data_IF_889519746193
#
_entry.id   IF_889519746193
#
_cell.length_a   1.000
_cell.length_b   1.000
_cell.length_c   1.000
_cell.angle_alpha   90.00
_cell.angle_beta   90.00
_cell.angle_gamma   90.00
#
_symmetry.space_group_name_H-M   'P 1'
#
loop_
_entity.id
_entity.type
_entity.pdbx_description
1 polymer ?
#
# COMPACT_ATOMS: atom_id res chain seq x y z
N UNK A 1 -3.58 4.39 -17.27
CA UNK A 1 -3.44 5.73 -16.72
C UNK A 1 -3.14 4.69 -15.08
N UNK A 2 -2.01 5.39 -14.58
CA UNK A 2 -1.23 4.93 -12.95
C UNK A 2 -1.18 5.92 -12.12
N UNK A 3 -2.01 6.03 -10.78
CA UNK A 3 -1.95 6.14 -9.84
C UNK A 3 -0.63 6.05 -8.61
N UNK A 4 -0.46 6.70 -8.27
CA UNK A 4 0.75 6.61 -6.87
C UNK A 4 0.16 7.02 -5.61
N UNK A 5 0.50 6.55 -4.75
CA UNK A 5 0.63 6.78 -3.21
C UNK A 5 1.85 7.09 -2.36
N UNK A 6 1.94 7.46 -1.84
CA UNK A 6 3.12 7.49 -0.90
C UNK A 6 3.45 8.02 0.56
N UNK A 7 4.03 7.59 1.43
CA UNK A 7 4.21 7.86 2.79
C UNK A 7 5.73 7.49 3.25
N UNK A 8 6.00 8.49 3.92
CA UNK A 8 7.25 8.26 4.56
C UNK A 8 6.84 7.92 6.28
N UNK A 9 7.19 6.90 6.39
CA UNK A 9 6.80 5.97 8.09
C UNK A 9 7.75 5.44 9.02
N UNK A 10 8.56 6.60 9.97
CA UNK A 10 10.06 5.88 10.45
C UNK A 10 11.07 5.58 9.40
N UNK A 11 11.50 6.63 8.64
CA UNK A 11 12.25 6.46 7.83
C UNK A 11 11.74 5.70 6.30
N UNK A 12 10.94 4.47 6.78
CA UNK A 12 10.45 3.71 5.41
C UNK A 12 9.90 3.98 4.68
N UNK A 13 10.06 4.08 3.24
CA UNK A 13 8.97 4.76 2.45
C UNK A 13 7.92 3.69 1.49
N UNK A 14 6.90 3.94 1.93
CA UNK A 14 5.78 3.19 1.49
C UNK A 14 5.29 3.55 0.34
N UNK A 15 5.25 2.83 -1.10
CA UNK A 15 4.83 3.57 -2.18
C UNK A 15 3.50 2.36 -2.87
N UNK A 16 2.34 2.59 -3.12
CA UNK A 16 1.59 1.82 -3.77
C UNK A 16 0.88 2.44 -5.30
N UNK A 17 1.12 1.64 -6.21
CA UNK A 17 0.58 1.66 -7.41
C UNK A 17 -0.51 1.61 -7.79
N UNK A 18 -1.18 1.99 -8.60
CA UNK A 18 -2.35 1.81 -9.27
C UNK A 18 -2.74 1.41 -10.56
N UNK A 19 -2.85 0.73 -11.21
CA UNK A 19 -2.47 0.71 -12.73
C UNK A 19 -4.40 0.12 -13.03
N UNK A 20 -4.92 0.69 -13.87
CA UNK A 20 -6.62 0.19 -14.57
C UNK A 20 -6.63 -0.97 -14.66
N UNK A 21 -4.97 -1.16 -15.73
CA UNK A 21 -5.10 -2.95 -16.64
C UNK A 21 -3.95 -3.49 -15.73
N UNK A 22 -3.31 -3.13 -15.26
CA UNK A 22 -1.94 -4.08 -14.60
C UNK A 22 -2.04 -4.27 -13.02
N UNK A 23 -3.69 -4.13 -12.58
CA UNK A 23 -3.50 -4.05 -10.83
C UNK A 23 -2.42 -3.07 -10.21
N UNK A 24 -2.81 -3.85 -8.60
CA UNK A 24 -2.03 -3.01 -7.67
C UNK A 24 -0.81 -3.31 -7.24
N UNK A 25 0.21 -2.41 -6.79
CA UNK A 25 1.18 -3.32 -6.59
C UNK A 25 1.74 -2.30 -5.19
N UNK A 26 2.49 -2.80 -4.01
CA UNK A 26 2.87 -1.92 -2.79
C UNK A 26 4.34 -2.53 -2.78
N UNK A 27 5.51 -1.62 -2.40
CA UNK A 27 6.78 -1.47 -2.49
C UNK A 27 7.13 -0.81 -1.45
N UNK A 28 8.13 -1.27 -0.63
CA UNK A 28 8.58 -1.24 0.67
C UNK A 28 10.04 -0.38 0.41
N UNK A 29 10.45 0.49 0.30
CA UNK A 29 11.82 1.18 0.53
C UNK A 29 12.02 0.40 -0.80
N UNK A 30 11.47 0.31 -1.98
CA UNK A 30 11.42 0.51 -3.30
C UNK A 30 11.67 -0.87 -3.77
N UNK A 31 11.31 -2.06 -3.21
CA UNK A 31 10.98 -3.34 -3.11
C UNK A 31 9.41 -3.18 -3.06
N UNK A 32 9.32 -4.82 -4.26
CA UNK A 32 7.95 -4.98 -4.41
C UNK A 32 7.62 -5.75 -3.29
N UNK A 33 6.77 -5.47 -2.61
CA UNK A 33 6.08 -6.75 -1.49
C UNK A 33 4.88 -7.83 -1.70
N UNK A 34 4.15 -7.06 -2.28
CA UNK A 34 2.82 -7.74 -2.52
C UNK A 34 2.09 -7.11 -4.08
N UNK A 35 1.28 -8.03 -4.94
CA UNK A 35 1.13 -7.04 -6.18
C UNK A 35 -0.29 -8.21 -6.15
N UNK A 36 -1.42 -7.41 -6.77
CA UNK A 36 -2.75 -7.37 -7.06
C UNK A 36 -2.72 -7.74 -8.91
N UNK A 37 -2.74 -8.61 -9.80
CA UNK A 37 -2.82 -8.28 -10.96
C UNK A 37 -4.56 -8.62 -11.39
N UNK A 38 -4.74 -7.56 -12.49
CA UNK A 38 -6.12 -7.46 -13.05
C UNK A 38 -6.94 -6.64 -12.63
N UNK A 39 -8.13 -6.52 -13.36
CA UNK A 39 -9.13 -5.70 -12.87
C UNK A 39 -9.49 -5.97 -10.96
N UNK A 40 -9.41 -4.76 -10.40
CA UNK A 40 -10.33 -5.06 -9.41
C UNK A 40 -11.21 -4.23 -9.45
N UNK A 41 -12.54 -4.74 -9.32
CA UNK A 41 -13.72 -3.72 -9.72
C UNK A 41 -14.36 -2.74 -8.44
N UNK A 42 -13.79 -3.93 -7.03
CA UNK A 42 -14.14 -4.02 -5.76
C UNK A 42 -13.37 -3.36 -5.12
N UNK A 43 -12.83 -3.88 -4.31
CA UNK A 43 -12.00 -3.83 -2.95
C UNK A 43 -10.47 -4.64 -3.22
N UNK A 44 -9.66 -3.69 -3.05
CA UNK A 44 -8.13 -4.90 -3.03
C UNK A 44 -7.44 -4.29 -1.87
N UNK A 45 -6.90 -5.53 -1.17
CA UNK A 45 -6.09 -5.44 -0.28
C UNK A 45 -4.60 -6.12 -0.29
N UNK A 46 -3.53 -5.39 -0.05
CA UNK A 46 -1.84 -5.47 -0.40
C UNK A 46 -1.50 -5.51 1.50
N UNK A 47 -0.47 -6.55 1.39
CA UNK A 47 0.02 -6.92 3.02
C UNK A 47 1.43 -6.35 2.66
N UNK A 48 1.91 -5.88 3.66
CA UNK A 48 3.40 -6.28 3.71
C UNK A 48 3.85 -5.78 5.10
N UNK A 49 5.42 -5.64 5.04
CA UNK A 49 5.73 -5.75 6.69
C UNK A 49 6.89 -4.92 6.31
N UNK A 50 7.45 -4.25 7.44
CA UNK A 50 8.41 -3.28 7.83
C UNK A 50 9.48 -4.27 8.74
N UNK A 51 10.70 -4.97 7.92
CA UNK A 51 11.55 -5.37 8.85
C UNK A 51 12.56 -4.59 9.89
N UNK A 52 12.65 -4.85 10.89
CA UNK A 52 13.49 -4.11 11.91
C UNK A 52 14.52 -5.16 12.41
N UNK A 53 15.88 -4.96 12.65
CA UNK A 53 16.73 -5.62 13.04
C UNK A 53 16.96 -6.00 14.65
N UNK A 54 16.28 -5.42 15.25
CA UNK A 54 16.06 -5.88 16.70
C UNK A 54 14.31 -5.15 16.48
N UNK A 55 13.35 -5.92 17.50
CA UNK A 55 12.11 -5.87 17.50
C UNK A 55 11.29 -6.21 16.97
N UNK A 56 10.54 -6.16 17.31
CA UNK A 56 9.25 -6.98 16.20
C UNK A 56 9.11 -6.17 14.64
N UNK A 57 8.35 -7.00 13.99
CA UNK A 57 8.07 -6.34 12.64
C UNK A 57 7.07 -5.75 13.01
N UNK A 58 6.92 -4.67 11.65
CA UNK A 58 5.77 -4.30 11.34
C UNK A 58 4.74 -4.30 10.56
N UNK A 59 3.43 -4.77 10.41
CA UNK A 59 2.99 -5.25 9.83
C UNK A 59 1.77 -4.26 9.11
N UNK A 60 2.36 -4.00 7.45
CA UNK A 60 1.25 -3.29 6.72
C UNK A 60 0.28 -3.43 5.68
N UNK A 61 -0.76 -2.84 5.91
CA UNK A 61 -1.76 -3.15 5.16
C UNK A 61 -2.41 -2.22 4.40
N UNK A 62 -2.31 -2.06 3.04
CA UNK A 62 -3.23 -1.24 2.17
C UNK A 62 -4.61 -1.68 1.83
N UNK A 63 -5.50 -0.72 1.77
CA UNK A 63 -6.77 -1.14 1.34
C UNK A 63 -6.93 -0.07 0.06
N UNK A 64 -7.51 -0.72 -1.06
CA UNK A 64 -8.00 0.39 -1.96
C UNK A 64 -9.53 0.04 -2.89
N UNK A 65 -9.54 0.77 -2.91
CA UNK A 65 -11.21 0.84 -2.86
C UNK A 65 -11.69 2.53 -4.06
N UNK A 66 -12.86 2.48 -4.51
CA UNK A 66 -13.56 3.47 -4.59
C UNK A 66 -14.54 3.34 -5.95
N UNK A 67 -15.59 3.85 -5.81
CA UNK A 67 -16.29 3.97 -7.47
C UNK A 67 -16.15 4.59 -8.46
N UNK A 68 -15.69 5.82 -8.60
CA UNK A 68 -15.39 6.91 -9.15
C UNK A 68 -13.84 7.19 -9.08
N UNK A 69 -13.26 7.32 -7.96
CA UNK A 69 -12.14 7.62 -7.82
C UNK A 69 -11.03 6.12 -6.82
N UNK A 70 -10.17 6.04 -6.99
CA UNK A 70 -9.61 4.73 -6.57
C UNK A 70 -9.16 6.07 -4.96
N UNK A 71 -9.53 5.53 -3.88
CA UNK A 71 -9.05 5.38 -3.01
C UNK A 71 -7.98 4.78 -2.23
N UNK A 72 -6.83 5.47 -1.58
CA UNK A 72 -6.06 4.40 -0.78
C UNK A 72 -5.86 4.81 0.89
N UNK A 73 -5.83 3.41 1.02
CA UNK A 73 -6.06 3.71 2.67
C UNK A 73 -4.63 2.80 2.98
N UNK A 74 -3.37 3.83 3.85
CA UNK A 74 -2.51 2.18 4.45
C UNK A 74 -2.31 2.59 6.08
N UNK A 75 -2.09 1.12 6.07
CA UNK A 75 -2.31 1.09 8.00
C UNK A 75 -0.61 0.36 8.14
N UNK A 76 -0.36 0.75 9.15
CA UNK A 76 0.81 0.11 9.74
C UNK A 76 0.59 -0.01 11.33
N UNK A 77 0.40 -1.53 11.35
CA UNK A 77 0.03 -2.36 12.71
C UNK A 77 -1.30 -1.93 13.28
N UNK A 78 -2.23 -1.78 12.11
CA UNK A 78 -3.37 -1.45 12.86
C UNK A 78 -4.11 0.25 12.50
N UNK A 79 -3.08 0.92 12.25
CA UNK A 79 -2.53 2.47 12.31
C UNK A 79 -3.02 3.24 11.20
N UNK A 80 -3.95 3.90 11.12
CA UNK A 80 -3.70 4.64 9.73
C UNK A 80 -2.92 5.79 9.48
N UNK A 81 -2.15 5.51 8.91
CA UNK A 81 -0.89 6.61 8.20
C UNK A 81 -1.34 6.94 6.92
N UNK A 82 -2.13 6.94 6.18
CA UNK A 82 -2.11 7.74 4.80
C UNK A 82 -3.38 7.08 4.88
N UNK A 83 -4.23 8.01 4.33
CA UNK A 83 -4.47 9.72 4.13
C UNK A 83 -3.62 10.14 5.56
N UNK A 84 -2.97 11.29 5.32
CA UNK A 84 -2.50 11.36 6.13
C UNK A 84 -3.06 12.60 7.45
N UNK A 85 -3.78 12.81 8.34
CA UNK A 85 -4.56 13.55 8.77
C UNK A 85 -4.13 15.17 8.96
#
# INVERSE_FOLDING_TARGET
MKKVFGVTYEGHHIQVENTWFNGEKLFVDGKLQDQNLGFAFDRASLYGMIKHNEGANQKIKVSLGGAITVECRIFVDHELIYPNQ
#
